data_IF_951775126609
#
_entry.id   IF_951775126609
#
_cell.length_a   1.000
_cell.length_b   1.000
_cell.length_c   1.000
_cell.angle_alpha   90.00
_cell.angle_beta   90.00
_cell.angle_gamma   90.00
#
_symmetry.space_group_name_H-M   'P 1'
#
loop_
_entity.id
_entity.type
_entity.pdbx_description
1 polymer ?
#
# COMPACT_ATOMS: atom_id res chain seq x y z
N UNK A 1 6.49 21.14 -27.52
CA UNK A 1 6.51 19.82 -26.58
C UNK A 1 5.54 18.83 -26.14
N UNK A 2 5.01 18.12 -27.11
CA UNK A 2 3.47 17.47 -26.66
C UNK A 2 4.16 16.83 -25.92
N UNK A 3 3.36 16.91 -24.17
CA UNK A 3 3.93 16.00 -23.65
C UNK A 3 2.38 14.49 -23.12
N UNK A 4 2.29 13.50 -24.08
CA UNK A 4 1.51 12.52 -24.14
C UNK A 4 1.05 12.03 -22.79
N UNK A 5 1.72 12.24 -21.60
CA UNK A 5 1.06 11.89 -20.46
C UNK A 5 0.29 12.52 -19.35
N UNK A 6 -0.49 13.08 -19.90
CA UNK A 6 -1.21 13.53 -19.22
C UNK A 6 -2.70 12.72 -18.38
N UNK A 7 -2.14 11.70 -17.76
CA UNK A 7 -2.89 10.80 -16.88
C UNK A 7 -4.42 11.69 -15.89
N UNK A 8 -4.70 12.69 -16.51
CA UNK A 8 -5.48 12.78 -15.49
C UNK A 8 -6.92 12.66 -14.87
N UNK A 9 -7.22 11.03 -15.43
CA UNK A 9 -7.78 9.99 -15.40
C UNK A 9 -7.90 10.08 -13.38
N UNK A 10 -8.83 10.53 -12.99
CA UNK A 10 -8.75 10.20 -11.50
C UNK A 10 -9.16 8.65 -11.03
N UNK A 11 -8.71 8.09 -10.39
CA UNK A 11 -8.84 6.45 -9.82
C UNK A 11 -9.68 6.57 -8.63
N UNK A 12 -10.98 6.22 -8.58
CA UNK A 12 -11.77 6.09 -7.09
C UNK A 12 -11.03 5.36 -6.03
N UNK A 13 -10.70 5.07 -4.99
CA UNK A 13 -9.87 4.50 -4.16
C UNK A 13 -8.45 4.06 -4.48
N UNK A 14 -7.75 5.01 -4.76
CA UNK A 14 -6.47 5.34 -4.37
C UNK A 14 -5.47 4.97 -3.48
N UNK A 15 -6.19 5.16 -2.01
CA UNK A 15 -5.70 4.66 -1.23
C UNK A 15 -6.00 3.13 -0.99
N UNK A 16 -4.66 2.61 0.21
CA UNK A 16 -5.67 1.57 0.92
C UNK A 16 -6.74 1.09 1.53
N UNK A 17 -7.96 0.52 1.62
CA UNK A 17 -8.97 0.42 2.37
C UNK A 17 -8.51 -0.15 3.43
N UNK A 18 -9.12 -0.28 5.03
CA UNK A 18 -9.23 -1.36 6.07
C UNK A 18 -9.06 -2.32 5.99
N UNK A 19 -10.02 -3.08 4.85
CA UNK A 19 -10.03 -4.56 4.16
C UNK A 19 -8.55 -4.64 3.69
N UNK A 20 -8.36 -4.42 3.24
CA UNK A 20 -6.76 -4.27 2.50
C UNK A 20 -5.59 -4.39 3.31
N UNK A 21 -5.70 -3.33 4.06
CA UNK A 21 -4.53 -3.58 5.33
C UNK A 21 -4.88 -4.69 6.45
N UNK A 22 -5.90 -4.94 6.60
CA UNK A 22 -6.17 -6.46 7.47
C UNK A 22 -5.88 -7.57 6.34
N UNK A 23 -6.19 -7.55 5.19
CA UNK A 23 -5.34 -9.02 4.13
C UNK A 23 -4.22 -8.78 4.28
N UNK A 24 -3.26 -7.57 4.34
CA UNK A 24 -1.95 -7.38 4.08
C UNK A 24 -1.49 -7.92 5.51
N UNK A 25 -1.94 -7.61 6.68
CA UNK A 25 -1.17 -7.95 8.00
C UNK A 25 -1.18 -9.55 8.36
N UNK A 26 -2.87 -10.10 7.73
CA UNK A 26 -2.89 -11.67 8.16
C UNK A 26 -1.91 -12.58 7.06
N UNK A 27 -1.64 -11.84 5.61
CA UNK A 27 -1.43 -12.63 4.30
C UNK A 27 0.31 -13.01 5.07
N UNK A 28 1.11 -11.66 5.64
CA UNK A 28 2.00 -11.04 5.91
C UNK A 28 2.41 -12.17 7.13
N UNK A 29 1.68 -12.38 8.06
CA UNK A 29 1.46 -13.32 9.26
C UNK A 29 1.68 -15.00 8.60
N UNK A 30 1.29 -15.27 7.47
CA UNK A 30 0.76 -16.33 6.69
C UNK A 30 2.60 -16.15 5.90
N UNK A 31 3.65 -15.63 6.29
CA UNK A 31 4.95 -15.89 5.44
C UNK A 31 4.23 -15.56 4.07
N UNK A 32 3.60 -14.87 3.71
CA UNK A 32 3.64 -14.73 2.22
C UNK A 32 4.80 -13.48 1.58
N UNK A 33 4.70 -13.29 0.39
CA UNK A 33 5.71 -12.60 -0.21
C UNK A 33 4.89 -11.02 -0.39
N UNK A 34 5.59 -10.34 -0.60
CA UNK A 34 4.88 -8.92 -0.60
C UNK A 34 4.38 -8.80 -2.26
N UNK A 35 5.23 -9.35 -3.14
CA UNK A 35 4.32 -9.42 -4.41
C UNK A 35 3.49 -10.59 -4.32
N UNK A 36 3.01 -11.73 -3.89
CA UNK A 36 2.21 -12.16 -3.93
C UNK A 36 1.09 -11.69 -3.56
N UNK A 37 1.02 -10.97 -2.47
CA UNK A 37 -0.37 -9.88 -2.09
C UNK A 37 -0.15 -8.91 -2.90
N UNK A 38 0.63 -8.76 -3.47
CA UNK A 38 0.34 -7.22 -4.32
C UNK A 38 -0.57 -7.73 -5.78
N UNK A 39 -0.42 -9.10 -6.01
CA UNK A 39 -1.08 -9.67 -7.14
C UNK A 39 -2.52 -10.14 -6.66
N UNK A 40 -2.69 -10.70 -5.62
CA UNK A 40 -4.22 -10.90 -5.12
C UNK A 40 -5.05 -9.35 -4.78
N UNK A 41 -4.44 -8.57 -4.04
CA UNK A 41 -5.18 -7.04 -3.80
C UNK A 41 -5.11 -6.37 -5.30
N UNK A 42 -4.61 -6.61 -6.12
CA UNK A 42 -4.42 -6.18 -7.58
C UNK A 42 -3.50 -4.31 -7.26
N UNK A 43 -2.63 -4.41 -6.51
CA UNK A 43 -1.90 -3.30 -6.05
C UNK A 43 -0.89 -3.31 -6.55
N UNK A 44 -0.40 -2.13 -6.86
CA UNK A 44 1.37 -1.94 -6.84
C UNK A 44 2.41 -2.69 -6.01
N UNK A 45 3.00 -3.28 -5.54
CA UNK A 45 4.01 -3.69 -4.84
C UNK A 45 5.03 -2.88 -3.80
N UNK A 46 4.95 -1.78 -4.27
CA UNK A 46 5.95 -0.13 -3.33
C UNK A 46 4.22 -0.17 -2.33
N UNK A 47 3.33 0.31 -2.70
CA UNK A 47 1.91 0.49 -1.83
C UNK A 47 2.17 -0.39 -0.71
N UNK A 48 2.21 -2.30 -1.18
CA UNK A 48 2.16 -3.00 -0.12
C UNK A 48 3.47 -2.94 0.52
N UNK A 49 4.81 -3.05 0.30
CA UNK A 49 6.24 -2.84 0.51
C UNK A 49 5.95 -1.60 1.77
N UNK A 50 5.31 -0.14 1.28
CA UNK A 50 5.03 0.70 2.05
C UNK A 50 4.06 0.95 2.77
N UNK A 51 3.45 0.00 3.04
CA UNK A 51 2.21 -0.27 4.56
C UNK A 51 2.92 -1.77 5.19
N UNK A 52 3.88 -2.59 5.01
CA UNK A 52 4.34 -3.27 5.76
C UNK A 52 5.80 -2.56 6.68
N UNK A 53 5.98 -1.47 5.92
CA UNK A 53 7.35 -0.63 6.71
C UNK A 53 6.70 0.35 7.75
N UNK A 54 5.42 0.94 7.45
CA UNK A 54 5.00 1.27 7.68
C UNK A 54 4.23 0.63 9.26
N UNK A 55 3.74 -0.31 9.59
CA UNK A 55 3.60 -1.72 10.53
C UNK A 55 4.80 -1.49 11.10
N UNK A 56 5.81 -2.18 10.28
CA UNK A 56 6.89 -2.47 11.42
C UNK A 56 7.73 -1.03 12.09
N UNK A 57 7.57 -0.05 11.45
CA UNK A 57 8.19 1.10 12.04
C UNK A 57 7.31 2.21 12.54
N UNK A 58 7.72 2.81 13.84
CA UNK A 58 7.11 4.21 15.19
C UNK A 58 6.89 4.81 13.92
N UNK A 59 5.50 5.24 13.78
CA UNK A 59 5.08 6.15 13.20
C UNK A 59 5.18 7.80 13.43
N UNK A 60 5.63 8.43 13.34
CA UNK A 60 5.13 10.26 14.03
C UNK A 60 4.42 10.66 13.35
N UNK A 61 3.27 10.95 13.77
CA UNK A 61 1.99 11.57 13.76
C UNK A 61 2.00 12.64 14.58
N UNK A 62 1.59 14.34 13.88
CA UNK A 62 1.53 15.28 14.45
C UNK A 62 2.47 15.17 15.43
N UNK A 63 4.13 15.39 15.26
CA UNK A 63 4.94 15.18 16.36
C UNK A 63 5.33 14.55 17.33
N UNK A 64 4.17 13.37 17.65
CA UNK A 64 4.26 12.41 18.56
C UNK A 64 4.40 10.96 17.87
N UNK A 65 5.31 9.98 19.00
CA UNK A 65 5.40 9.04 17.94
C UNK A 65 3.98 8.06 18.51
N UNK A 66 3.48 7.22 17.59
CA UNK A 66 2.31 6.18 17.55
C UNK A 66 2.38 4.94 17.21
#
# INVERSE_FOLDING_TARGET
>A
MNYPNHNTESRKNKHLNFKERMTIEIRLADGCSAYKIAKELQRPINTIINEIRRGTTTQIKQGKHV
#
